data_IF_030566017812
#
_entry.id   IF_030566017812
#
_cell.length_a   1.000
_cell.length_b   1.000
_cell.length_c   1.000
_cell.angle_alpha   90.00
_cell.angle_beta   90.00
_cell.angle_gamma   90.00
#
_symmetry.space_group_name_H-M   'P 1'
#
loop_
_entity.id
_entity.type
_entity.pdbx_description
1 polymer ?
#
# COMPACT_ATOMS: atom_id res chain seq x y z
N UNK A 1 16.25 -5.60 -15.75
CA UNK A 1 17.31 -5.11 -15.05
C UNK A 1 16.56 -3.37 -14.97
N UNK A 2 16.53 -2.67 -13.84
CA UNK A 2 15.69 -1.61 -14.21
C UNK A 2 15.05 -0.77 -13.22
N UNK A 3 14.04 -1.46 -12.18
CA UNK A 3 13.67 -0.96 -11.06
C UNK A 3 14.31 -0.50 -9.59
N UNK A 4 13.90 0.75 -9.17
CA UNK A 4 14.38 1.12 -7.93
C UNK A 4 13.19 0.64 -6.86
N UNK A 5 13.83 -0.42 -6.20
CA UNK A 5 12.84 -0.69 -5.37
C UNK A 5 12.76 0.52 -3.68
N UNK A 6 11.74 0.65 -3.36
CA UNK A 6 11.37 1.46 -1.83
C UNK A 6 10.58 0.56 -0.90
N UNK A 7 11.71 0.54 0.26
CA UNK A 7 11.26 -0.57 1.26
C UNK A 7 10.47 0.09 2.13
N UNK A 8 9.32 -0.08 2.78
CA UNK A 8 8.37 1.06 3.43
C UNK A 8 7.91 0.20 4.71
N UNK A 9 8.94 -0.10 6.09
CA UNK A 9 7.92 -1.27 6.99
C UNK A 9 7.40 -0.65 7.66
N UNK A 10 6.20 -0.62 7.92
CA UNK A 10 4.97 0.54 8.94
C UNK A 10 4.64 -0.17 10.32
N UNK A 11 5.09 -1.27 10.46
CA UNK A 11 4.97 -2.26 11.54
C UNK A 11 3.28 -2.04 11.96
N UNK A 12 2.82 -2.05 11.44
CA UNK A 12 1.31 -2.09 11.45
C UNK A 12 0.98 -0.49 11.77
N UNK A 13 1.95 0.49 12.09
CA UNK A 13 1.40 1.82 12.79
C UNK A 13 1.00 2.64 11.46
N UNK A 14 -0.79 3.31 12.00
CA UNK A 14 -1.08 4.04 10.57
C UNK A 14 -0.43 5.25 10.24
N UNK A 15 0.07 5.88 11.40
CA UNK A 15 0.88 7.28 10.94
C UNK A 15 2.24 6.91 10.18
N UNK A 16 2.61 5.86 10.04
CA UNK A 16 3.56 5.50 9.35
C UNK A 16 2.90 5.06 7.62
N UNK A 17 2.37 4.60 7.55
CA UNK A 17 1.23 3.82 6.78
C UNK A 17 0.79 5.27 5.50
N UNK A 18 0.34 6.56 6.57
CA UNK A 18 -0.03 7.34 5.69
C UNK A 18 1.37 8.04 4.76
N UNK A 19 2.29 8.28 5.90
CA UNK A 19 3.38 9.28 5.75
C UNK A 19 4.38 8.79 4.70
N UNK A 20 4.13 7.21 4.81
CA UNK A 20 5.23 6.69 3.31
C UNK A 20 4.08 6.41 2.09
N UNK A 21 2.92 6.24 2.24
CA UNK A 21 2.01 6.20 0.86
C UNK A 21 2.00 7.89 0.18
N UNK A 22 2.18 8.59 1.43
CA UNK A 22 1.97 10.35 0.48
C UNK A 22 3.42 10.49 0.14
N UNK A 23 4.52 9.69 0.91
CA UNK A 23 5.69 9.59 -0.28
C UNK A 23 6.18 9.29 -1.42
N UNK A 24 5.40 8.22 -1.41
CA UNK A 24 5.59 7.32 -2.89
C UNK A 24 4.72 7.93 -3.58
N UNK A 25 3.56 8.64 -3.70
CA UNK A 25 2.98 9.51 -4.42
C UNK A 25 3.67 10.52 -4.76
N UNK A 26 4.26 11.46 -4.36
CA UNK A 26 5.23 12.75 -4.15
C UNK A 26 6.31 12.13 -4.94
N UNK A 27 6.88 11.43 -4.73
CA UNK A 27 8.14 10.51 -5.54
C UNK A 27 8.15 10.14 -6.73
N UNK A 28 6.25 10.15 -7.20
CA UNK A 28 5.83 9.88 -8.71
C UNK A 28 6.14 8.14 -8.92
N UNK A 29 6.15 7.71 -8.09
CA UNK A 29 6.53 5.74 -8.18
C UNK A 29 5.35 5.17 -9.81
N UNK A 30 6.29 4.34 -10.21
CA UNK A 30 5.22 3.64 -11.16
C UNK A 30 4.14 2.67 -11.00
N UNK A 31 4.21 2.61 -9.50
CA UNK A 31 3.54 1.24 -9.05
C UNK A 31 3.42 0.96 -7.19
N UNK A 32 2.71 0.56 -6.42
CA UNK A 32 3.12 0.04 -5.47
C UNK A 32 2.34 -1.24 -5.36
N UNK A 33 3.43 -2.08 -4.46
CA UNK A 33 3.03 -3.47 -4.05
C UNK A 33 2.53 -3.31 -2.63
N UNK A 34 1.44 -4.04 -1.49
CA UNK A 34 0.76 -3.43 -0.57
C UNK A 34 0.79 -4.85 0.01
N UNK A 35 1.83 -5.02 1.01
CA UNK A 35 1.77 -6.11 1.91
C UNK A 35 1.36 -6.12 3.32
N UNK A 36 0.02 -6.25 3.87
CA UNK A 36 -0.13 -6.16 5.36
C UNK A 36 -0.82 -7.07 5.82
N UNK A 37 -1.19 -7.87 6.69
CA UNK A 37 -2.10 -8.53 7.64
C UNK A 37 -3.15 -8.33 7.64
N UNK A 38 -3.99 -7.31 7.77
CA UNK A 38 -5.43 -6.75 7.31
C UNK A 38 -5.37 -6.03 6.88
N UNK A 39 -6.25 -5.76 5.53
CA UNK A 39 -6.50 -4.33 4.43
C UNK A 39 -7.70 -3.62 5.01
N UNK A 40 -7.23 -2.81 6.12
CA UNK A 40 -8.52 -1.58 6.69
C UNK A 40 -9.20 -1.14 5.75
N UNK A 41 -9.94 -0.69 6.01
CA UNK A 41 -10.97 0.44 4.94
C UNK A 41 -10.36 2.03 5.37
N UNK A 42 -9.17 2.30 6.45
CA UNK A 42 -8.71 3.42 6.13
C UNK A 42 -7.80 3.55 5.07
N UNK A 43 -7.02 2.61 5.33
CA UNK A 43 -5.87 2.21 4.05
C UNK A 43 -6.09 1.82 2.91
N UNK A 44 -7.67 0.99 2.68
CA UNK A 44 -8.05 1.22 1.31
C UNK A 44 -8.36 2.27 1.00
N UNK A 45 -8.89 3.24 1.87
CA UNK A 45 -9.23 4.71 1.39
C UNK A 45 -7.97 5.57 0.89
N UNK A 46 -7.27 5.03 1.64
CA UNK A 46 -5.96 5.71 1.30
C UNK A 46 -5.47 5.29 0.44
N UNK A 47 -5.57 4.34 0.03
CA UNK A 47 -4.92 3.80 -1.36
C UNK A 47 -5.55 4.47 -2.05
N UNK A 48 -7.16 4.36 -2.56
CA UNK A 48 -8.24 4.78 -3.33
C UNK A 48 -8.26 6.13 -3.88
N UNK A 49 -7.30 6.73 -2.38
CA UNK A 49 -7.08 8.23 -2.81
C UNK A 49 -6.23 8.90 -4.19
N UNK A 50 -5.29 7.53 -4.20
CA UNK A 50 -3.96 7.72 -4.88
C UNK A 50 -4.31 6.84 -6.27
N UNK A 51 -5.56 6.69 -6.79
CA UNK A 51 -5.95 5.65 -7.39
C UNK A 51 -5.25 5.89 -9.04
N UNK A 52 -4.28 7.33 -9.28
CA UNK A 52 -3.54 6.91 -10.68
C UNK A 52 -2.07 6.06 -10.47
N UNK A 53 -1.96 5.64 -9.15
CA UNK A 53 -0.95 4.49 -9.19
C UNK A 53 -1.22 3.27 -9.11
N UNK A 54 -0.75 2.66 -10.35
CA UNK A 54 -0.95 1.06 -10.37
C UNK A 54 -0.52 -0.14 -8.55
N UNK A 55 -1.47 -0.71 -8.20
CA UNK A 55 -1.66 -1.26 -7.00
C UNK A 55 -1.61 -2.61 -7.01
N UNK A 56 -1.11 -3.44 -6.15
CA UNK A 56 -1.35 -4.92 -5.98
C UNK A 56 -1.64 -5.04 -4.27
N UNK A 57 -2.49 -5.42 -3.94
CA UNK A 57 -2.46 -5.83 -2.83
C UNK A 57 -2.49 -7.18 -2.60
N UNK A 58 -1.66 -7.95 -1.90
CA UNK A 58 -1.44 -9.08 -1.67
C UNK A 58 -1.49 -9.28 -0.22
N UNK A 59 -3.28 -9.89 -0.51
CA UNK A 59 -3.49 -10.55 1.11
C UNK A 59 -3.29 -11.88 0.97
N UNK A 60 -3.22 -12.44 2.46
CA UNK A 60 -2.53 -13.92 2.51
C UNK A 60 -3.93 -14.64 3.28
N UNK A 61 -5.09 -14.22 3.12
CA UNK A 61 -6.19 -14.46 3.38
C UNK A 61 -6.98 -15.31 2.39
N UNK A 62 -7.81 -16.32 2.39
CA UNK A 62 -8.45 -17.19 1.39
C UNK A 62 -9.29 -16.28 0.77
N UNK A 63 -9.49 -16.45 -0.50
CA UNK A 63 -10.25 -15.26 -1.45
C UNK A 63 -11.45 -15.16 -0.58
N UNK A 64 -12.23 -16.07 0.10
CA UNK A 64 -12.97 -16.36 0.99
C UNK A 64 -13.42 -15.67 2.13
N UNK A 65 -12.65 -14.62 2.97
CA UNK A 65 -12.21 -14.19 4.21
C UNK A 65 -12.53 -12.41 3.78
N UNK A 66 -14.00 -12.42 3.20
CA UNK A 66 -14.69 -11.43 3.64
C UNK A 66 -14.93 -11.32 5.03
N UNK A 67 -14.01 -10.35 5.70
CA UNK A 67 -14.02 -9.61 7.06
C UNK A 67 -14.60 -8.52 6.36
#
# INVERSE_FOLDING_TARGET
QGYTLILCNTGGIYEKQRDYIRMLAEKRVDGILVMCSDLTEELKEMLDRHADIPKVVMDWGPESSRA
#
